data_IF_845786434326
#
_entry.id   IF_845786434326
#
_cell.length_a   1.000
_cell.length_b   1.000
_cell.length_c   1.000
_cell.angle_alpha   90.00
_cell.angle_beta   90.00
_cell.angle_gamma   90.00
#
_symmetry.space_group_name_H-M   'P 1'
#
loop_
_entity.id
_entity.type
_entity.pdbx_description
1 polymer ?
#
# COMPACT_ATOMS: atom_id res chain seq x y z
N UNK A 1 39.45 34.97 4.39
CA UNK A 1 37.62 34.97 5.28
C UNK A 1 37.01 34.88 4.06
N UNK A 2 37.31 34.55 2.77
CA UNK A 2 35.81 34.32 1.76
C UNK A 2 35.51 32.95 1.59
N UNK A 3 36.78 31.82 1.96
CA UNK A 3 35.94 30.22 2.04
C UNK A 3 35.22 29.99 3.19
N UNK A 4 34.96 30.69 4.44
CA UNK A 4 34.12 30.32 5.42
C UNK A 4 32.59 30.27 5.41
N UNK A 5 32.65 31.62 4.48
CA UNK A 5 30.95 32.08 4.08
C UNK A 5 30.24 30.56 2.96
N UNK A 6 31.55 30.67 1.65
CA UNK A 6 30.97 29.55 0.90
C UNK A 6 30.84 28.04 1.93
N UNK A 7 31.51 27.32 2.49
CA UNK A 7 31.34 26.37 2.81
C UNK A 7 30.06 26.36 4.01
N UNK A 8 29.90 27.85 4.96
CA UNK A 8 28.85 27.81 5.60
C UNK A 8 27.19 27.54 4.62
N UNK A 9 27.23 28.63 3.16
CA UNK A 9 26.05 28.34 2.49
C UNK A 9 26.30 26.72 2.02
N UNK A 10 27.16 26.38 1.38
CA UNK A 10 27.11 24.72 1.50
C UNK A 10 26.54 23.62 2.18
N UNK A 11 26.82 24.11 3.46
CA UNK A 11 26.28 23.12 4.44
C UNK A 11 24.96 23.43 4.67
N UNK A 12 24.35 24.88 4.77
CA UNK A 12 22.98 25.12 4.92
C UNK A 12 22.17 24.43 3.45
N UNK A 13 22.96 24.68 2.32
CA UNK A 13 22.55 23.65 0.95
C UNK A 13 22.66 22.63 1.24
N UNK A 14 22.80 21.59 1.74
CA UNK A 14 23.10 20.16 2.13
C UNK A 14 22.39 19.96 2.89
N UNK A 15 22.22 20.46 4.56
CA UNK A 15 20.82 20.30 4.94
C UNK A 15 19.45 20.67 4.66
N UNK A 16 19.61 21.62 3.76
CA UNK A 16 18.20 21.69 3.08
C UNK A 16 17.63 20.74 2.17
N UNK A 17 18.76 20.08 1.42
CA UNK A 17 18.77 19.00 0.52
C UNK A 17 18.41 17.60 1.13
N UNK A 18 18.79 17.65 2.35
CA UNK A 18 18.41 16.39 3.58
C UNK A 18 16.66 16.57 3.66
N UNK A 19 15.89 17.16 3.43
CA UNK A 19 14.57 17.75 3.45
C UNK A 19 13.41 16.92 2.38
N UNK A 20 14.61 16.47 1.56
CA UNK A 20 13.73 15.31 0.91
C UNK A 20 13.30 14.15 1.53
N UNK A 21 12.32 14.17 1.93
CA UNK A 21 11.31 13.36 2.59
C UNK A 21 11.12 11.51 2.48
N UNK A 22 11.76 10.71 2.64
CA UNK A 22 12.05 9.84 2.52
C UNK A 22 10.65 9.22 2.74
N UNK A 23 9.85 8.80 1.22
CA UNK A 23 8.48 7.87 1.28
C UNK A 23 8.73 6.34 1.66
N UNK A 24 8.36 6.09 2.89
CA UNK A 24 8.33 4.56 3.34
C UNK A 24 7.30 3.61 3.28
N UNK A 25 7.49 3.23 1.94
CA UNK A 25 5.99 2.04 1.81
C UNK A 25 6.14 0.41 2.48
N UNK A 26 5.17 -0.50 3.15
CA UNK A 26 5.51 -1.34 3.20
C UNK A 26 4.31 -2.62 2.76
N UNK A 27 4.31 -3.82 3.14
CA UNK A 27 3.55 -4.96 2.51
C UNK A 27 3.86 -5.32 3.37
N UNK A 28 2.59 -6.02 3.92
CA UNK A 28 2.58 -7.11 5.71
C UNK A 28 1.70 -8.08 5.35
N UNK A 29 1.65 -8.91 5.15
CA UNK A 29 0.63 -10.57 5.31
C UNK A 29 0.73 -10.40 6.76
N UNK A 30 -0.67 -10.09 7.71
CA UNK A 30 -0.98 -10.39 8.93
C UNK A 30 -1.57 -11.96 8.73
N UNK A 31 -1.64 -12.69 8.90
CA UNK A 31 -1.71 -14.30 9.06
C UNK A 31 -3.53 -13.85 9.64
N UNK A 32 -4.34 -14.22 8.53
CA UNK A 32 -5.74 -14.08 9.19
C UNK A 32 -5.97 -12.57 10.23
N UNK A 33 -5.74 -11.97 9.80
CA UNK A 33 -6.13 -10.37 10.31
C UNK A 33 -7.71 -10.57 10.56
N UNK A 34 -8.00 -9.96 11.43
CA UNK A 34 -9.44 -9.91 11.96
C UNK A 34 -9.68 -9.55 13.55
N UNK A 35 -11.02 -9.62 14.04
CA UNK A 35 -11.62 -8.75 15.04
C UNK A 35 -10.89 -9.66 16.18
N UNK A 36 -10.56 -11.14 15.82
CA UNK A 36 -10.27 -11.65 17.29
C UNK A 36 -8.68 -11.14 17.72
N UNK A 37 -7.56 -10.57 16.46
CA UNK A 37 -6.12 -10.02 16.39
C UNK A 37 -6.46 -8.51 16.85
N UNK A 38 -7.24 -8.09 16.96
CA UNK A 38 -7.58 -6.79 16.96
C UNK A 38 -8.18 -6.18 18.38
N UNK A 39 -8.72 -7.21 18.76
CA UNK A 39 -9.22 -7.62 20.15
C UNK A 39 -7.97 -8.14 21.53
N UNK A 40 -7.14 -8.26 20.76
CA UNK A 40 -6.22 -9.34 22.09
C UNK A 40 -5.26 -7.23 21.71
N UNK A 41 -5.45 -7.10 22.95
CA UNK A 41 -4.48 -5.61 23.69
C UNK A 41 -2.98 -5.40 23.12
N UNK A 42 -2.43 -6.75 23.06
CA UNK A 42 -0.54 -6.98 23.40
C UNK A 42 -0.70 -7.22 21.76
N UNK A 43 -1.40 -7.99 20.50
CA UNK A 43 -0.69 -7.97 19.32
C UNK A 43 -1.28 -6.57 18.45
N UNK A 44 -2.38 -5.53 19.12
CA UNK A 44 -2.99 -4.85 18.39
C UNK A 44 -1.99 -3.08 18.67
N UNK A 45 -1.17 -3.83 19.78
CA UNK A 45 0.07 -2.44 19.68
C UNK A 45 1.29 -3.03 19.07
N UNK A 46 1.56 -3.99 18.62
CA UNK A 46 2.26 -4.64 17.99
C UNK A 46 2.36 -3.92 16.50
N UNK A 47 1.14 -4.32 15.94
CA UNK A 47 0.79 -3.78 14.89
C UNK A 47 0.92 -2.30 14.10
N UNK A 48 -0.18 -1.54 15.23
CA UNK A 48 0.05 -0.31 15.35
C UNK A 48 1.80 0.33 15.75
N UNK A 49 2.64 -0.50 16.32
CA UNK A 49 4.26 0.01 16.78
C UNK A 49 4.26 -0.43 14.96
N UNK A 50 4.08 -1.45 14.56
CA UNK A 50 4.96 -1.69 13.18
C UNK A 50 4.36 -1.10 11.68
N UNK A 51 3.14 -0.40 11.61
CA UNK A 51 2.53 0.07 11.08
C UNK A 51 2.61 1.57 10.69
N UNK A 52 2.48 2.39 11.97
CA UNK A 52 3.04 3.72 12.35
C UNK A 52 4.45 4.29 11.87
N UNK A 53 5.39 3.27 11.21
CA UNK A 53 6.41 3.35 10.43
C UNK A 53 6.77 3.69 9.52
N UNK A 54 5.43 3.79 8.84
CA UNK A 54 5.50 3.72 7.20
C UNK A 54 4.37 4.50 7.00
N UNK A 55 4.67 5.85 5.58
CA UNK A 55 3.56 6.31 5.19
C UNK A 55 2.07 6.07 4.42
N UNK A 56 2.75 4.88 3.73
CA UNK A 56 2.00 3.87 3.09
C UNK A 56 2.54 2.13 3.40
N UNK A 57 0.83 1.56 4.20
CA UNK A 57 1.05 -0.16 4.02
C UNK A 57 0.03 -0.79 3.55
N UNK A 58 0.48 -1.62 3.22
CA UNK A 58 -0.75 -2.79 2.65
C UNK A 58 -0.19 -3.79 3.34
N UNK A 59 -1.47 -3.79 3.81
CA UNK A 59 -1.84 -4.99 5.04
C UNK A 59 -2.96 -6.90 3.65
N UNK A 60 -2.33 -7.74 4.18
CA UNK A 60 -3.05 -8.70 3.55
C UNK A 60 -3.80 -9.79 4.51
N UNK A 61 -4.20 -10.66 3.98
CA UNK A 61 -5.15 -11.46 4.68
C UNK A 61 -5.98 -10.61 5.97
N UNK A 62 -6.54 -9.66 4.98
CA UNK A 62 -7.71 -9.48 6.26
C UNK A 62 -8.85 -9.90 6.04
N UNK A 63 -9.56 -10.50 7.57
CA UNK A 63 -10.94 -11.26 7.25
C UNK A 63 -11.50 -10.48 8.20
N UNK A 64 -12.20 -9.49 7.72
CA UNK A 64 -12.93 -8.54 8.32
C UNK A 64 -14.33 -8.12 7.50
N UNK A 65 -15.13 -8.77 7.19
CA UNK A 65 -16.42 -8.49 6.52
C UNK A 65 -17.13 -7.30 7.10
N UNK A 66 -16.76 -7.08 8.06
CA UNK A 66 -17.90 -5.83 8.59
C UNK A 66 -17.15 -4.25 8.89
N UNK A 67 -15.37 -4.27 8.75
CA UNK A 67 -14.46 -3.85 8.60
C UNK A 67 -14.58 -3.31 10.31
N UNK A 68 -14.36 -3.99 11.50
CA UNK A 68 -15.04 -3.96 12.83
C UNK A 68 -13.17 -4.15 12.98
N UNK A 69 -12.89 -4.68 12.79
CA UNK A 69 -11.05 -4.51 12.94
C UNK A 69 -10.37 -3.61 12.09
N UNK A 70 -10.86 -3.69 11.25
CA UNK A 70 -9.99 -2.40 10.58
C UNK A 70 -10.43 -1.02 10.97
N UNK A 71 -11.74 -0.70 11.38
CA UNK A 71 -12.16 0.24 12.12
C UNK A 71 -11.15 0.60 13.74
N UNK A 72 -10.77 -0.70 13.94
CA UNK A 72 -10.59 -0.88 15.67
C UNK A 72 -8.97 -0.06 14.87
N UNK A 73 -8.65 -0.68 13.96
CA UNK A 73 -6.69 -0.57 13.69
C UNK A 73 -6.92 0.98 13.40
N UNK A 74 -8.00 2.08 13.02
CA UNK A 74 -7.72 3.40 12.52
C UNK A 74 -8.08 3.88 13.69
N UNK A 75 -8.67 3.64 14.43
CA UNK A 75 -8.97 4.18 15.54
C UNK A 75 -7.93 4.29 16.67
N UNK A 76 -6.79 3.42 16.53
CA UNK A 76 -5.66 2.81 17.71
C UNK A 76 -4.84 4.01 16.61
N UNK A 77 -4.35 3.90 15.20
CA UNK A 77 -3.66 4.86 14.70
C UNK A 77 -3.30 6.21 14.57
N UNK A 78 -5.11 6.78 14.98
CA UNK A 78 -5.32 8.20 15.42
C UNK A 78 -5.72 8.40 16.33
N UNK A 79 -5.40 7.70 17.62
CA UNK A 79 -5.78 7.97 18.91
C UNK A 79 -5.11 9.41 18.93
N UNK A 80 -3.82 9.47 18.91
CA UNK A 80 -3.09 10.66 19.70
C UNK A 80 -3.19 12.22 18.43
N UNK A 81 -3.62 11.85 17.31
CA UNK A 81 -4.08 13.17 16.02
C UNK A 81 -4.84 12.16 15.03
N UNK A 82 -5.97 12.74 15.07
CA UNK A 82 -7.36 12.65 13.59
C UNK A 82 -6.46 12.60 12.59
N UNK A 83 -7.14 12.06 12.21
CA UNK A 83 -6.80 11.79 10.65
C UNK A 83 -5.07 11.60 10.15
N UNK A 84 -4.25 11.06 11.08
CA UNK A 84 -2.79 10.35 10.95
C UNK A 84 -3.07 9.43 9.87
N UNK A 85 -3.56 8.59 9.89
CA UNK A 85 -3.97 7.41 8.63
C UNK A 85 -5.85 7.83 8.29
N UNK A 86 -5.62 7.56 6.44
CA UNK A 86 -6.89 7.03 6.62
C UNK A 86 -6.54 5.97 5.63
N UNK A 87 -7.46 5.31 4.89
CA UNK A 87 -7.38 3.75 4.07
C UNK A 87 -8.46 4.03 2.93
N UNK A 88 -7.94 2.72 2.34
CA UNK A 88 -8.39 2.07 1.03
C UNK A 88 -8.85 0.67 1.32
N UNK A 89 -9.86 -0.09 1.31
CA UNK A 89 -10.11 -1.76 1.56
C UNK A 89 -10.64 -2.15 -0.04
N UNK A 90 -10.20 -2.99 -0.30
CA UNK A 90 -10.75 -3.94 -1.10
C UNK A 90 -12.14 -4.68 -0.88
N UNK A 91 -13.11 -5.27 -2.01
CA UNK A 91 -13.64 -6.55 -1.12
C UNK A 91 -12.94 -7.39 -1.10
N UNK A 92 -14.09 -8.62 -0.35
CA UNK A 92 -13.73 -9.63 0.32
C UNK A 92 -13.30 -10.88 -0.99
N UNK A 93 -11.89 -10.94 -1.75
CA UNK A 93 -11.73 -11.81 -2.79
C UNK A 93 -11.40 -13.20 -2.56
N UNK A 94 -11.59 -14.33 -2.69
CA UNK A 94 -11.08 -15.36 -2.91
C UNK A 94 -12.44 -16.34 -3.81
N UNK A 95 -11.57 -17.50 -4.39
CA UNK A 95 -12.55 -18.49 -5.12
C UNK A 95 -13.67 -19.17 -4.54
N UNK A 96 -13.31 -18.95 -3.30
CA UNK A 96 -14.22 -20.13 -2.27
C UNK A 96 -14.67 -19.14 -0.88
N UNK A 97 -15.59 -19.79 -0.17
CA UNK A 97 -15.91 -19.61 0.89
C UNK A 97 -14.59 -18.44 1.74
N UNK A 98 -13.63 -19.03 1.64
CA UNK A 98 -12.16 -18.73 2.18
C UNK A 98 -12.02 -16.83 1.33
N UNK A 99 -12.66 -15.69 2.34
CA UNK A 99 -11.88 -14.34 1.47
C UNK A 99 -11.35 -13.62 2.40
N UNK A 100 -10.36 -13.38 1.72
CA UNK A 100 -9.68 -11.85 1.89
C UNK A 100 -9.59 -10.87 1.33
N UNK A 101 -9.10 -9.58 2.04
CA UNK A 101 -9.30 -8.53 1.68
C UNK A 101 -7.79 -7.66 1.72
N UNK A 102 -7.39 -6.72 0.68
CA UNK A 102 -6.33 -6.15 0.62
C UNK A 102 -6.92 -4.28 1.46
N UNK A 103 -5.89 -4.38 2.13
CA UNK A 103 -6.27 -3.23 3.30
C UNK A 103 -4.79 -2.30 2.96
N UNK A 104 -5.06 -1.14 2.02
CA UNK A 104 -4.40 0.10 2.31
C UNK A 104 -4.33 1.11 3.61
N UNK A 105 -3.58 1.21 4.09
CA UNK A 105 -3.58 2.36 5.41
C UNK A 105 -2.12 3.51 5.22
N UNK A 106 -2.68 4.45 5.02
CA UNK A 106 -1.31 6.10 4.01
C UNK A 106 -1.36 6.84 4.90
N UNK A 107 -0.56 7.60 5.26
CA UNK A 107 -0.80 9.31 5.61
C UNK A 107 -0.99 10.13 4.51
N UNK A 108 -2.31 11.14 4.84
CA UNK A 108 -2.96 11.57 3.76
C UNK A 108 -1.87 13.33 4.09
N UNK A 109 -1.02 13.60 4.92
CA UNK A 109 -0.24 14.33 5.01
C UNK A 109 0.91 14.27 4.11
N UNK A 110 1.28 12.80 3.40
CA UNK A 110 2.56 12.46 2.86
C UNK A 110 1.98 12.53 1.00
N UNK A 111 0.55 11.45 1.13
CA UNK A 111 0.08 11.20 -0.05
C UNK A 111 -1.28 11.72 -0.21
N UNK A 112 -1.46 11.46 -1.58
CA UNK A 112 -3.05 11.61 -1.83
C UNK A 112 -3.55 10.33 -2.73
N UNK A 113 -4.49 10.24 -2.63
CA UNK A 113 -4.82 9.21 -3.68
C UNK A 113 -5.74 9.77 -4.74
N UNK A 114 -5.46 9.28 -6.45
CA UNK A 114 -5.63 10.28 -7.40
C UNK A 114 -7.05 9.15 -7.92
N UNK A 115 -6.57 7.62 -7.80
CA UNK A 115 -7.47 6.75 -7.99
C UNK A 115 -7.63 5.56 -6.95
N UNK A 116 -8.37 4.76 -7.20
CA UNK A 116 -8.56 3.38 -6.63
C UNK A 116 -9.42 2.38 -7.76
N UNK A 117 -9.24 1.76 -8.52
CA UNK A 117 -9.74 0.06 -8.74
C UNK A 117 -9.35 -1.26 -8.11
N UNK A 118 -10.36 -2.10 -8.85
CA UNK A 118 -10.07 -3.58 -8.81
C UNK A 118 -9.87 -4.00 -9.89
N UNK A 119 -8.66 -4.44 -10.18
CA UNK A 119 -8.09 -5.83 -11.04
C UNK A 119 -8.93 -6.64 -11.81
N UNK A 120 -9.36 -6.85 -12.77
CA UNK A 120 -10.85 -7.85 -12.84
C UNK A 120 -10.40 -8.26 -14.83
N UNK A 121 -9.78 -9.59 -14.39
CA UNK A 121 -9.20 -10.61 -15.76
C UNK A 121 -10.54 -11.42 -16.57
N UNK A 122 -11.54 -11.10 -15.81
CA UNK A 122 -12.84 -11.63 -16.36
C UNK A 122 -13.75 -12.18 -16.09
N UNK A 123 -14.70 -12.77 -16.62
CA UNK A 123 -15.71 -13.11 -16.08
C UNK A 123 -15.96 -14.59 -14.57
N UNK A 124 -15.97 -14.07 -13.07
CA UNK A 124 -15.88 -15.15 -12.62
C UNK A 124 -17.04 -16.20 -12.19
N UNK A 125 -18.02 -16.17 -12.77
CA UNK A 125 -18.63 -17.32 -13.47
C UNK A 125 -18.58 -17.88 -13.92
N UNK A 126 -17.79 -17.80 -14.96
CA UNK A 126 -17.12 -18.89 -16.42
C UNK A 126 -15.70 -19.20 -15.53
N UNK A 127 -15.26 -19.20 -14.55
CA UNK A 127 -14.10 -20.24 -14.12
C UNK A 127 -12.73 -19.52 -14.95
N UNK A 128 -12.60 -18.63 -15.43
CA UNK A 128 -11.67 -18.21 -16.42
C UNK A 128 -10.82 -16.79 -15.71
N UNK A 129 -11.09 -17.05 -14.15
CA UNK A 129 -10.31 -15.79 -13.29
C UNK A 129 -8.51 -16.66 -12.97
N UNK A 130 -8.01 -15.66 -13.42
CA UNK A 130 -6.05 -16.06 -13.22
C UNK A 130 -5.57 -16.05 -12.09
N UNK A 131 -6.71 -14.80 -11.11
CA UNK A 131 -6.27 -14.42 -9.75
C UNK A 131 -6.86 -14.75 -8.44
N UNK A 132 -6.42 -15.72 -7.68
CA UNK A 132 -7.19 -16.10 -6.70
C UNK A 132 -8.07 -14.75 -5.66
N UNK A 133 -7.05 -13.89 -5.75
CA UNK A 133 -7.43 -12.66 -5.01
C UNK A 133 -7.02 -11.49 -5.98
N UNK A 134 -7.77 -11.49 -6.66
CA UNK A 134 -7.43 -10.16 -8.08
C UNK A 134 -6.97 -8.76 -7.95
N UNK A 135 -6.05 -8.44 -7.83
CA UNK A 135 -4.64 -7.34 -7.55
C UNK A 135 -5.80 -6.14 -7.14
N UNK A 136 -5.81 -5.44 -5.82
CA UNK A 136 -6.89 -3.88 -5.65
C UNK A 136 -5.44 -2.71 -6.22
N UNK A 137 -5.96 -2.13 -6.95
CA UNK A 137 -4.75 -1.02 -7.43
C UNK A 137 -5.04 0.36 -7.10
N UNK A 138 -4.25 1.00 -6.56
CA UNK A 138 -4.20 2.24 -5.96
C UNK A 138 -2.89 3.25 -6.18
N UNK A 139 -3.77 4.42 -7.21
CA UNK A 139 -3.25 5.04 -7.83
C UNK A 139 -2.86 6.58 -6.57
N UNK A 140 -1.57 6.73 -5.60
CA UNK A 140 -0.61 7.66 -5.36
C UNK A 140 -0.17 8.62 -6.08
N UNK A 141 -0.55 10.02 -5.31
CA UNK A 141 0.37 11.00 -5.52
C UNK A 141 1.12 11.77 -4.40
N UNK A 142 2.52 11.73 -4.49
CA UNK A 142 3.23 12.28 -3.72
C UNK A 142 4.25 13.45 -4.09
N UNK A 143 3.87 14.73 -3.36
CA UNK A 143 5.00 15.77 -3.72
C UNK A 143 5.81 16.22 -3.54
N UNK A 144 6.46 15.28 -2.21
CA UNK A 144 7.60 15.29 -1.83
C UNK A 144 8.86 14.37 -2.38
N UNK A 145 8.60 13.15 -3.67
CA UNK A 145 9.25 12.44 -3.63
C UNK A 145 9.45 12.61 -5.41
N UNK A 146 10.46 12.33 -6.28
CA UNK A 146 10.94 12.45 -7.53
C UNK A 146 9.75 11.29 -7.92
N UNK A 147 9.23 10.48 -7.59
CA UNK A 147 8.33 9.76 -8.42
C UNK A 147 6.89 10.32 -7.88
N UNK A 148 6.09 11.56 -8.93
CA UNK A 148 5.16 12.33 -7.88
C UNK A 148 4.19 11.46 -8.25
N UNK A 149 3.71 10.70 -9.39
CA UNK A 149 2.41 9.66 -9.16
C UNK A 149 2.99 7.82 -9.43
N UNK A 150 2.48 7.26 -8.36
CA UNK A 150 2.73 5.55 -9.28
C UNK A 150 2.05 5.06 -8.69
N UNK A 151 1.23 3.63 -8.74
CA UNK A 151 0.06 2.89 -8.70
C UNK A 151 1.27 1.81 -8.10
N UNK A 152 0.31 1.22 -6.65
CA UNK A 152 0.83 0.27 -5.70
C UNK A 152 -0.49 -1.24 -6.22
N UNK A 153 0.29 -2.14 -6.21
CA UNK A 153 -0.90 -3.57 -6.50
C UNK A 153 -0.24 -4.33 -6.17
N UNK A 154 -0.81 -4.66 -4.91
CA UNK A 154 -0.37 -5.79 -4.18
C UNK A 154 -1.18 -7.31 -4.60
N UNK A 155 -0.45 -8.52 -4.62
CA UNK A 155 -0.77 -9.72 -5.04
C UNK A 155 -0.54 -10.80 -4.15
N UNK A 156 -1.42 -11.29 -3.40
CA UNK A 156 -1.27 -12.55 -2.13
C UNK A 156 -1.58 -13.76 -3.25
N UNK A 157 -0.72 -14.11 -4.20
CA UNK A 157 -0.72 -15.52 -4.96
C UNK A 157 -0.98 -16.56 -3.91
N UNK A 158 -1.96 -17.87 -4.46
CA UNK A 158 -2.38 -18.82 -3.78
C UNK A 158 -0.90 -19.38 -3.88
N UNK A 159 -0.48 -20.00 -2.58
CA UNK A 159 0.83 -20.65 -2.60
C UNK A 159 1.01 -21.78 -3.75
N UNK A 160 -0.14 -22.20 -4.29
CA UNK A 160 -0.07 -24.14 -5.20
C UNK A 160 -0.28 -22.86 -6.72
N UNK A 161 -0.73 -22.07 -6.94
CA UNK A 161 -0.36 -21.11 -8.26
C UNK A 161 0.65 -19.74 -8.57
N UNK A 162 1.36 -19.88 -7.20
CA UNK A 162 2.77 -18.60 -7.07
C UNK A 162 3.69 -18.96 -8.22
N UNK A 163 4.01 -19.52 -9.36
CA UNK A 163 4.94 -19.87 -10.45
C UNK A 163 4.76 -18.05 -11.28
N UNK A 164 3.73 -17.58 -11.38
CA UNK A 164 3.46 -17.09 -12.36
C UNK A 164 3.23 -15.43 -12.27
N UNK A 165 3.63 -14.49 -11.54
CA UNK A 165 3.21 -13.40 -11.96
C UNK A 165 4.17 -12.17 -11.24
N UNK A 166 4.78 -11.44 -11.74
CA UNK A 166 5.87 -10.30 -11.66
C UNK A 166 4.85 -9.52 -11.79
N UNK A 167 4.57 -8.16 -10.90
CA UNK A 167 4.01 -6.21 -11.48
C UNK A 167 5.65 -5.68 -10.68
N UNK A 168 6.06 -4.96 -11.46
CA UNK A 168 7.43 -4.15 -11.08
C UNK A 168 7.06 -2.98 -11.60
N UNK A 169 7.33 -1.65 -10.92
CA UNK A 169 8.19 -0.69 -11.27
C UNK A 169 9.51 0.40 -10.70
N UNK A 170 9.99 0.54 -11.45
CA UNK A 170 11.39 1.30 -10.78
C UNK A 170 11.76 2.39 -9.71
N UNK A 171 12.47 1.98 -8.79
CA UNK A 171 12.99 2.57 -7.76
C UNK A 171 14.48 2.31 -7.60
N UNK A 172 15.09 3.33 -7.81
CA UNK A 172 16.83 2.91 -7.62
C UNK A 172 16.90 3.28 -6.01
N UNK A 173 16.80 2.01 -5.60
CA UNK A 173 16.87 2.02 -3.98
C UNK A 173 16.43 0.94 -2.97
N UNK A 174 17.76 -0.29 -3.58
CA UNK A 174 17.85 -0.97 -2.42
C UNK A 174 16.83 -1.60 -1.71
N UNK A 175 15.64 -2.26 -1.98
CA UNK A 175 14.61 -3.23 -1.45
C UNK A 175 14.85 -4.61 -1.99
N UNK A 176 15.60 -5.74 -1.65
CA UNK A 176 15.71 -6.85 -1.81
C UNK A 176 14.74 -7.48 -1.88
N UNK A 177 14.20 -8.07 -2.97
CA UNK A 177 13.78 -9.60 -3.07
C UNK A 177 13.93 -9.81 -4.73
N UNK A 178 14.51 -10.96 -4.97
CA UNK A 178 14.93 -11.12 -6.29
C UNK A 178 13.74 -12.04 -7.04
N UNK A 179 13.56 -11.84 -8.20
CA UNK A 179 14.39 -12.59 -9.20
C UNK A 179 13.91 -12.11 -10.71
N UNK A 180 15.14 -12.24 -11.16
CA UNK A 180 15.35 -11.88 -12.73
C UNK A 180 13.97 -12.37 -13.88
N UNK A 181 14.06 -11.37 -14.85
CA UNK A 181 14.39 -11.99 -16.52
C UNK A 181 14.15 -10.45 -17.05
N UNK A 182 15.02 -10.10 -18.21
CA UNK A 182 15.44 -9.12 -18.91
C UNK A 182 14.00 -8.98 -20.07
N UNK A 183 13.68 -7.94 -19.99
CA UNK A 183 13.19 -7.35 -21.31
C UNK A 183 11.75 -6.44 -20.58
N UNK A 184 11.48 -5.48 -20.81
CA UNK A 184 10.73 -4.00 -20.19
C UNK A 184 10.00 -3.49 -21.11
N UNK A 185 8.49 -3.57 -21.35
CA UNK A 185 7.54 -2.78 -21.64
C UNK A 185 6.92 -1.97 -20.78
N UNK A 186 6.70 -0.50 -20.47
CA UNK A 186 6.36 -0.02 -19.67
C UNK A 186 4.59 -0.58 -20.19
N UNK A 187 4.61 -0.73 -18.84
CA UNK A 187 2.44 -0.64 -18.39
C UNK A 187 2.44 0.62 -17.87
N UNK A 188 1.72 1.54 -18.87
CA UNK A 188 0.79 2.32 -18.68
C UNK A 188 -0.35 1.90 -17.81
N UNK A 189 -0.81 1.73 -16.44
CA UNK A 189 -1.45 1.78 -16.16
C UNK A 189 -2.85 2.67 -16.07
N UNK A 190 -3.60 2.23 -16.90
CA UNK A 190 -4.66 3.79 -17.13
C UNK A 190 -6.11 2.88 -16.50
N UNK A 191 -6.75 3.97 -15.42
CA UNK A 191 -8.00 3.42 -14.76
C UNK A 191 -9.42 2.99 -15.90
N UNK A 192 -10.23 1.98 -16.30
CA UNK A 192 -10.67 2.04 -16.97
C UNK A 192 -11.86 2.49 -16.66
N UNK A 193 -12.48 3.84 -17.28
CA UNK A 193 -13.94 4.87 -16.97
C UNK A 193 -14.70 4.06 -16.93
N UNK A 194 -15.13 2.48 -16.30
CA UNK A 194 -16.32 2.01 -15.93
C UNK A 194 -15.69 0.88 -15.20
N UNK A 195 -14.77 0.79 -14.65
CA UNK A 195 -14.47 -0.03 -13.38
C UNK A 195 -15.40 0.94 -11.90
N UNK A 196 -15.61 -0.04 -10.94
CA UNK A 196 -16.10 0.26 -9.39
C UNK A 196 -14.65 0.77 -8.93
N UNK A 197 -14.93 2.32 -8.41
CA UNK A 197 -13.65 2.81 -7.48
C UNK A 197 -13.77 1.87 -6.32
N UNK A 198 -12.58 1.76 -5.53
CA UNK A 198 -12.36 1.36 -4.06
C UNK A 198 -13.23 2.03 -2.74
N UNK A 199 -13.73 1.44 -1.83
CA UNK A 199 -14.21 2.34 -1.05
C UNK A 199 -12.65 3.40 -0.24
N UNK A 200 -12.99 4.92 -0.62
CA UNK A 200 -12.05 5.49 0.15
C UNK A 200 -12.56 6.18 0.99
N UNK A 201 -12.29 6.01 2.46
CA UNK A 201 -13.22 6.32 3.60
C UNK A 201 -12.89 8.08 3.51
N UNK A 202 -14.01 8.26 3.54
CA UNK A 202 -13.64 10.03 3.73
C UNK A 202 -14.08 10.07 5.51
N UNK A 203 -13.07 11.59 5.65
CA UNK A 203 -13.06 11.85 7.28
C UNK A 203 -14.18 11.87 8.06
#
# INVERSE_FOLDING_TARGET
MRYTGLMGTLLTLVNLLQLAGTLRIAAFNIRTFGETKMSNATLSVYFVKILSRYDIAVIQEVRDSHLVAVGKLLDELNRDKPDTYRYVVSEPLGRKSYKEQYLFVYRPDQVSILDSYQYDDGCEPCGNDTFSREPAIVKFFSPYTEVQEFAIVPLHAAPTEAACLLVGHHVHGRLQCWLQLRHFLPVVLHSPSDKPHLPVADP
#
